data_IF_095417313279
#
_entry.id   IF_095417313279
#
_cell.length_a   1.000
_cell.length_b   1.000
_cell.length_c   1.000
_cell.angle_alpha   90.00
_cell.angle_beta   90.00
_cell.angle_gamma   90.00
#
_symmetry.space_group_name_H-M   'P 1'
#
loop_
_entity.id
_entity.type
_entity.pdbx_description
1 polymer ?
#
# COMPACT_ATOMS: atom_id res chain seq x y z
N UNK A 1 -11.49 5.52 16.74
CA UNK A 1 -11.62 4.29 16.60
C UNK A 1 -12.17 3.56 15.41
N UNK A 2 -13.44 3.57 15.81
CA UNK A 2 -14.85 3.09 14.26
C UNK A 2 -14.59 3.79 13.15
N UNK A 3 -14.45 5.10 13.01
CA UNK A 3 -14.08 5.87 11.83
C UNK A 3 -13.01 5.37 11.54
N UNK A 4 -12.07 5.18 11.85
CA UNK A 4 -10.17 4.57 11.60
C UNK A 4 -10.46 3.51 11.16
N UNK A 5 -11.20 2.58 12.13
CA UNK A 5 -11.88 0.93 11.15
C UNK A 5 -12.49 1.59 9.94
N UNK A 6 -13.17 2.12 9.28
CA UNK A 6 -14.24 2.18 8.54
C UNK A 6 -13.57 2.95 7.67
N UNK A 7 -12.42 3.69 7.65
CA UNK A 7 -11.46 4.03 6.47
C UNK A 7 -10.52 3.45 6.32
N UNK A 8 -9.98 2.44 7.01
CA UNK A 8 -9.34 1.64 6.72
C UNK A 8 -10.11 0.45 6.18
N UNK A 9 -11.39 0.19 6.06
CA UNK A 9 -11.84 -0.80 5.57
C UNK A 9 -12.04 -0.40 3.73
N UNK A 10 -12.53 1.06 3.95
CA UNK A 10 -12.40 2.04 2.30
C UNK A 10 -11.31 1.67 1.79
N UNK A 11 -9.71 1.60 2.51
CA UNK A 11 -8.86 1.17 1.74
C UNK A 11 -8.99 0.03 1.43
N UNK A 12 -9.41 -1.37 2.10
CA UNK A 12 -9.13 -2.55 2.32
C UNK A 12 -10.26 -3.14 1.27
N UNK A 13 -10.91 -2.43 0.93
CA UNK A 13 -11.99 -2.61 0.15
C UNK A 13 -11.50 -2.48 -1.24
N UNK A 14 -10.80 -1.86 -1.99
CA UNK A 14 -10.03 -1.66 -3.11
C UNK A 14 -9.64 -3.16 -3.35
N UNK A 15 -8.59 -3.74 -2.00
CA UNK A 15 -8.30 -4.95 -2.30
C UNK A 15 -9.40 -6.32 -2.45
N UNK A 16 -10.24 -6.08 -2.04
CA UNK A 16 -11.44 -6.90 -3.04
C UNK A 16 -11.81 -6.84 -4.13
N UNK A 17 -12.08 -5.85 -4.11
CA UNK A 17 -12.45 -5.01 -6.12
C UNK A 17 -11.64 -5.35 -6.82
N UNK A 18 -10.28 -5.07 -6.73
CA UNK A 18 -9.16 -5.31 -7.55
C UNK A 18 -8.96 -6.99 -7.50
N UNK A 19 -9.02 -7.70 -6.73
CA UNK A 19 -8.72 -9.04 -6.67
C UNK A 19 -10.33 -9.82 -7.61
N UNK A 20 -11.47 -9.16 -6.92
CA UNK A 20 -12.33 -9.60 -8.13
C UNK A 20 -12.82 -8.97 -9.60
N UNK A 21 -12.08 -8.04 -9.77
CA UNK A 21 -11.73 -7.24 -11.40
C UNK A 21 -10.60 -8.12 -11.74
N UNK A 22 -9.62 -9.27 -11.07
CA UNK A 22 -8.43 -9.96 -11.67
C UNK A 22 -8.95 -10.88 -11.94
N UNK A 23 -9.83 -11.34 -11.20
CA UNK A 23 -10.33 -12.91 -11.31
C UNK A 23 -11.05 -13.37 -12.98
N UNK A 24 -12.11 -11.90 -12.84
CA UNK A 24 -13.31 -12.13 -14.08
C UNK A 24 -12.73 -11.50 -15.24
N UNK A 25 -11.98 -10.37 -15.12
CA UNK A 25 -11.15 -9.53 -16.18
C UNK A 25 -10.05 -9.70 -17.15
N UNK A 26 -9.17 -10.34 -16.35
CA UNK A 26 -7.71 -10.99 -16.65
C UNK A 26 -7.03 -10.16 -17.64
N UNK A 27 -6.99 -9.08 -16.76
CA UNK A 27 -6.26 -7.99 -17.84
C UNK A 27 -5.14 -8.72 -18.24
N UNK A 28 -4.14 -8.10 -19.31
CA UNK A 28 -2.97 -8.21 -20.01
C UNK A 28 -1.72 -7.58 -18.79
N UNK A 29 -0.24 -8.45 -18.95
CA UNK A 29 0.59 -8.13 -18.27
C UNK A 29 0.96 -6.50 -18.61
N UNK A 30 0.81 -6.21 -19.81
CA UNK A 30 0.73 -4.42 -19.74
C UNK A 30 0.00 -3.65 -18.97
N UNK A 31 -1.68 -4.24 -19.13
CA UNK A 31 -2.35 -3.49 -18.52
C UNK A 31 -2.18 -3.27 -16.98
N UNK A 32 -1.72 -4.37 -16.06
CA UNK A 32 -1.21 -4.80 -14.63
C UNK A 32 -0.14 -3.26 -14.35
N UNK A 33 0.76 -3.49 -15.35
CA UNK A 33 2.10 -2.82 -15.31
C UNK A 33 1.72 -1.42 -15.27
N UNK A 34 1.06 -0.86 -16.68
CA UNK A 34 0.20 0.24 -16.35
C UNK A 34 -0.43 1.10 -15.29
N UNK A 35 -1.23 0.55 -14.75
CA UNK A 35 -1.80 0.71 -13.48
C UNK A 35 -1.43 0.30 -12.32
N UNK A 36 -0.05 -0.51 -12.42
CA UNK A 36 1.20 -0.55 -11.25
C UNK A 36 1.71 1.37 -11.17
N UNK A 37 2.14 1.85 -12.19
CA UNK A 37 3.08 2.58 -12.94
C UNK A 37 2.38 3.88 -11.74
N UNK A 38 0.87 4.19 -12.54
CA UNK A 38 -0.36 4.70 -11.66
C UNK A 38 -0.18 4.85 -10.14
N UNK A 39 -0.63 3.81 -9.66
CA UNK A 39 -0.55 3.34 -8.42
C UNK A 39 0.56 4.27 -7.87
N UNK A 40 1.88 3.89 -7.98
CA UNK A 40 3.43 4.53 -7.96
C UNK A 40 3.26 5.84 -8.08
N UNK A 41 2.73 6.49 -8.75
CA UNK A 41 2.59 8.11 -8.63
C UNK A 41 2.00 8.82 -8.00
N UNK A 42 0.53 7.90 -7.48
CA UNK A 42 0.22 8.00 -6.64
C UNK A 42 0.30 8.20 -5.13
N UNK A 43 1.03 7.07 -4.99
CA UNK A 43 1.62 6.78 -3.72
C UNK A 43 2.58 8.01 -3.42
N UNK A 44 3.76 7.71 -4.45
CA UNK A 44 4.69 9.16 -4.06
C UNK A 44 4.00 10.28 -3.81
N UNK A 45 2.94 10.61 -4.49
CA UNK A 45 2.35 12.30 -4.33
C UNK A 45 1.96 11.92 -2.88
N UNK A 46 1.19 11.00 -2.50
CA UNK A 46 0.56 10.78 -0.80
C UNK A 46 1.99 10.84 0.23
N UNK A 47 3.12 10.20 0.14
CA UNK A 47 4.29 10.12 1.00
C UNK A 47 4.49 11.70 0.93
N UNK A 48 4.67 12.45 -0.33
CA UNK A 48 5.29 13.32 0.24
C UNK A 48 4.62 14.42 0.82
N UNK A 49 3.32 14.41 0.55
CA UNK A 49 2.74 15.56 0.94
C UNK A 49 1.52 15.30 2.07
N UNK A 50 1.75 14.07 2.60
CA UNK A 50 0.00 13.90 3.47
C UNK A 50 1.08 13.17 4.65
N UNK A 51 2.07 12.40 4.35
CA UNK A 51 2.62 11.44 5.58
C UNK A 51 4.06 12.57 6.08
N UNK A 52 4.91 12.47 5.05
CA UNK A 52 6.40 13.52 5.52
C UNK A 52 5.94 14.50 5.83
N UNK A 53 5.27 15.49 4.90
CA UNK A 53 5.29 16.59 5.34
C UNK A 53 4.55 17.01 7.03
N UNK A 54 3.65 16.42 6.74
CA UNK A 54 2.86 16.42 8.12
C UNK A 54 3.69 15.81 9.09
N UNK A 55 4.35 14.29 8.91
CA UNK A 55 5.28 14.05 10.02
C UNK A 55 6.45 15.07 10.59
N UNK A 56 6.71 15.87 9.61
CA UNK A 56 7.59 17.27 10.01
C UNK A 56 7.07 18.40 9.92
N UNK A 57 5.92 18.64 10.00
CA UNK A 57 4.85 19.29 10.90
C UNK A 57 4.60 19.38 12.38
N UNK A 58 4.66 18.21 12.87
CA UNK A 58 4.35 17.43 14.05
C UNK A 58 5.61 17.17 15.05
N UNK A 59 6.61 16.79 14.33
CA UNK A 59 7.66 16.25 14.85
C UNK A 59 8.88 16.37 14.70
N UNK A 60 9.65 17.55 13.60
CA UNK A 60 10.58 17.91 13.09
C UNK A 60 11.52 16.88 12.32
N UNK A 61 12.84 17.63 12.07
CA UNK A 61 13.73 16.86 10.83
C UNK A 61 14.06 15.60 11.43
N UNK A 62 14.36 15.27 12.96
CA UNK A 62 15.26 14.42 13.67
C UNK A 62 13.48 13.26 13.53
N UNK A 63 12.63 13.12 14.24
CA UNK A 63 11.28 12.15 14.03
C UNK A 63 11.02 11.83 12.74
N UNK A 64 11.22 12.57 11.78
CA UNK A 64 11.08 12.20 10.16
C UNK A 64 12.21 11.07 9.69
N UNK A 65 13.34 12.06 9.97
CA UNK A 65 14.69 11.33 9.37
C UNK A 65 14.94 9.71 10.23
N UNK A 66 14.46 9.77 11.48
CA UNK A 66 14.59 8.51 12.48
C UNK A 66 13.69 7.68 11.86
N UNK A 67 11.98 8.41 11.93
CA UNK A 67 10.79 7.11 11.27
C UNK A 67 11.25 6.77 10.11
N UNK A 68 11.51 7.66 9.00
CA UNK A 68 11.93 6.98 7.64
C UNK A 68 12.50 5.73 7.65
N UNK A 69 13.84 6.08 8.17
CA UNK A 69 14.81 5.04 8.29
C UNK A 69 14.40 3.46 9.06
N UNK A 70 13.68 3.90 10.16
CA UNK A 70 13.00 2.49 10.94
C UNK A 70 12.07 1.90 9.92
N UNK A 71 11.30 3.17 9.53
CA UNK A 71 10.07 2.09 8.48
C UNK A 71 10.72 1.43 7.54
N UNK A 72 11.81 1.60 6.81
CA UNK A 72 12.31 1.51 5.60
C UNK A 72 13.34 0.38 6.15
N UNK A 73 14.32 0.21 7.29
CA UNK A 73 14.20 -1.22 7.79
C UNK A 73 13.54 -2.42 8.35
N UNK A 74 12.30 -1.75 8.89
CA UNK A 74 11.44 -2.42 9.39
C UNK A 74 10.88 -4.09 8.19
N UNK A 75 10.37 -2.68 6.95
CA UNK A 75 10.08 -3.39 6.11
C UNK A 75 10.92 -4.44 5.19
N UNK A 76 12.32 -3.67 5.08
CA UNK A 76 13.48 -4.53 4.41
C UNK A 76 13.47 -5.62 5.51
N UNK A 77 13.55 -5.61 6.32
CA UNK A 77 14.08 -7.49 7.23
C UNK A 77 12.92 -7.97 7.37
N UNK A 78 11.75 -7.22 7.16
CA UNK A 78 10.47 -8.43 7.00
C UNK A 78 10.66 -8.89 5.62
N UNK A 79 10.65 -8.33 4.59
CA UNK A 79 10.85 -8.85 3.36
C UNK A 79 11.74 -10.07 3.07
N UNK A 80 12.81 -9.59 3.15
CA UNK A 80 13.85 -10.00 3.36
C UNK A 80 13.82 -12.06 4.38
N UNK A 81 13.12 -11.55 5.51
CA UNK A 81 12.54 -12.74 6.10
C UNK A 81 11.63 -13.79 5.53
N UNK A 82 11.01 -13.00 4.60
CA UNK A 82 9.56 -14.03 3.54
C UNK A 82 10.67 -14.41 2.63
N UNK A 83 11.51 -13.38 2.06
CA UNK A 83 11.91 -14.10 1.10
C UNK A 83 13.22 -15.54 1.23
N UNK A 84 14.02 -15.66 2.41
CA UNK A 84 14.63 -16.54 2.94
C UNK A 84 13.92 -17.89 2.96
N UNK A 85 12.09 -17.69 3.46
CA UNK A 85 11.22 -18.84 3.54
C UNK A 85 10.53 -19.35 2.11
N UNK A 86 11.33 -19.13 1.29
CA UNK A 86 10.70 -18.93 -0.06
C UNK A 86 9.62 -18.14 -0.86
N UNK A 87 9.61 -17.38 -0.16
CA UNK A 87 8.79 -15.57 -0.64
C UNK A 87 9.19 -14.84 -1.92
N UNK A 88 10.40 -15.34 -2.33
CA UNK A 88 10.99 -14.66 -4.00
C UNK A 88 10.04 -14.46 -4.58
N UNK A 89 10.05 -13.14 -5.70
CA UNK A 89 8.93 -13.30 -6.25
C UNK A 89 6.93 -13.19 -5.98
N UNK A 90 6.92 -13.32 -5.09
CA UNK A 90 5.47 -13.48 -4.56
C UNK A 90 4.82 -12.10 -5.20
N UNK A 91 5.45 -11.07 -5.67
CA UNK A 91 4.51 -9.85 -5.74
C UNK A 91 4.39 -9.90 -7.31
N UNK A 92 5.26 -10.68 -8.05
CA UNK A 92 5.39 -10.73 -9.67
C UNK A 92 4.25 -11.38 -10.14
N UNK A 93 3.33 -10.41 -11.51
CA UNK A 93 2.18 -11.37 -11.98
C UNK A 93 2.76 -12.01 -13.11
N UNK A 94 3.88 -12.17 -13.59
CA UNK A 94 4.53 -13.12 -15.01
C UNK A 94 4.49 -14.06 -14.57
N UNK A 95 4.06 -15.34 -13.72
CA UNK A 95 4.07 -16.09 -13.26
C UNK A 95 5.35 -16.77 -12.47
N UNK A 96 5.73 -16.19 -12.32
CA UNK A 96 6.70 -16.45 -11.58
C UNK A 96 7.12 -16.53 -10.00
N UNK A 97 5.75 -16.53 -9.57
CA UNK A 97 4.82 -16.78 -8.14
C UNK A 97 4.70 -18.56 -8.14
N UNK A 98 4.92 -19.06 -9.12
CA UNK A 98 4.55 -20.16 -9.50
C UNK A 98 5.05 -21.39 -8.16
N UNK A 99 6.48 -21.02 -7.64
CA UNK A 99 7.25 -21.41 -6.22
C UNK A 99 6.73 -20.73 -5.16
N UNK A 100 6.04 -19.40 -5.18
CA UNK A 100 5.65 -18.58 -4.25
C UNK A 100 4.31 -19.63 -3.47
N UNK A 101 4.30 -19.96 -2.44
CA UNK A 101 3.11 -20.12 -1.57
C UNK A 101 2.28 -18.79 -1.38
N UNK A 102 0.94 -19.53 -1.48
CA UNK A 102 -0.37 -18.43 -1.36
C UNK A 102 -0.22 -17.68 -0.11
N UNK A 103 0.34 -18.73 1.33
CA UNK A 103 0.90 -17.53 1.94
C UNK A 103 1.83 -16.79 1.90
N UNK A 104 2.84 -17.05 1.23
CA UNK A 104 3.61 -15.76 1.69
C UNK A 104 3.29 -14.35 0.43
N UNK A 105 1.96 -14.70 -0.34
CA UNK A 105 1.36 -13.50 -1.33
C UNK A 105 0.51 -12.69 0.23
N UNK A 106 0.16 -13.52 0.90
CA UNK A 106 -0.89 -13.22 1.88
C UNK A 106 -0.31 -12.44 2.63
N UNK A 107 0.65 -12.79 3.45
CA UNK A 107 2.25 -11.94 4.58
C UNK A 107 2.30 -10.87 3.74
N UNK A 108 2.64 -11.19 2.26
CA UNK A 108 2.73 -9.52 1.60
C UNK A 108 1.90 -8.73 1.91
N UNK A 109 0.57 -9.09 0.95
CA UNK A 109 -0.53 -7.94 1.42
C UNK A 109 -0.39 -7.53 2.78
N UNK A 110 -0.50 -8.22 3.50
CA UNK A 110 -0.52 -7.76 5.29
C UNK A 110 0.51 -6.94 5.27
N UNK A 111 2.07 -7.00 5.09
CA UNK A 111 3.18 -6.06 5.04
C UNK A 111 2.81 -4.66 4.48
N UNK A 112 2.25 -4.89 3.32
CA UNK A 112 2.25 -3.93 2.44
C UNK A 112 1.04 -2.75 2.87
N UNK A 113 -0.32 -3.51 3.60
CA UNK A 113 -1.48 -3.36 3.95
C UNK A 113 -1.67 -2.42 5.39
N UNK A 114 -0.55 -2.81 6.02
CA UNK A 114 -0.51 -2.68 7.43
C UNK A 114 -0.09 -1.14 7.53
N UNK A 115 1.32 -0.93 6.89
CA UNK A 115 1.99 0.43 7.07
C UNK A 115 0.59 1.54 6.35
N UNK A 116 0.17 1.43 5.30
CA UNK A 116 -1.14 2.14 4.37
C UNK A 116 -2.23 2.35 5.48
N UNK A 117 -2.80 1.44 5.99
CA UNK A 117 -4.16 1.23 6.75
C UNK A 117 -3.82 2.13 8.24
N UNK A 118 -2.68 2.16 8.71
CA UNK A 118 -2.23 2.99 10.04
C UNK A 118 -1.82 4.35 9.29
N UNK A 119 -1.33 4.23 8.17
CA UNK A 119 -0.97 6.37 7.68
C UNK A 119 -2.48 6.62 7.55
N UNK A 120 -3.28 5.80 6.93
CA UNK A 120 -5.07 6.17 7.36
C UNK A 120 -5.52 6.77 8.68
N UNK A 121 -5.18 5.69 9.62
CA UNK A 121 -5.61 6.09 10.98
C UNK A 121 -4.94 6.93 11.52
N UNK A 122 -3.72 7.34 11.19
CA UNK A 122 -2.87 8.61 11.63
C UNK A 122 -3.47 10.39 11.19
N UNK A 123 -3.87 9.91 9.89
CA UNK A 123 -4.91 11.37 9.40
C UNK A 123 -6.20 11.72 9.94
N UNK A 124 -6.70 11.00 10.73
CA UNK A 124 -7.70 11.21 11.67
C UNK A 124 -7.54 11.80 13.14
N UNK A 125 -6.15 11.69 13.49
CA UNK A 125 -5.57 12.62 14.55
C UNK A 125 -5.30 14.09 14.09
N UNK A 126 -5.81 14.50 12.89
CA UNK A 126 -5.47 16.04 12.06
C UNK A 126 -6.64 16.96 12.83
N UNK A 127 -7.67 16.66 12.97
CA UNK A 127 -8.70 17.42 13.73
C UNK A 127 -9.12 18.28 12.41
N UNK A 128 -8.94 17.56 11.36
CA UNK A 128 -9.58 18.10 10.06
C UNK A 128 -10.53 17.32 9.01
N UNK A 129 -10.55 16.42 10.01
CA UNK A 129 -11.02 14.79 9.08
C UNK A 129 -10.61 13.75 8.90
N UNK A 130 -10.81 12.90 7.69
CA UNK A 130 -9.68 11.80 7.49
C UNK A 130 -9.28 12.40 6.23
N UNK A 131 -7.54 12.22 5.89
CA UNK A 131 -6.89 12.37 4.64
C UNK A 131 -7.47 12.00 3.30
N UNK A 132 -8.57 12.48 3.06
CA UNK A 132 -9.31 12.04 1.81
C UNK A 132 -8.10 11.84 0.88
N UNK A 133 -6.98 12.35 0.13
CA UNK A 133 -6.39 12.36 -0.72
C UNK A 133 -5.39 10.81 -0.29
N UNK A 134 -5.26 10.61 0.88
CA UNK A 134 -4.35 9.35 1.77
C UNK A 134 -5.19 8.17 1.43
N UNK A 135 -6.60 8.85 1.53
CA UNK A 135 -7.23 7.60 1.62
C UNK A 135 -7.51 6.93 0.41
N UNK A 136 -7.88 7.78 -0.74
CA UNK A 136 -7.45 7.73 -2.01
C UNK A 136 -6.60 7.19 -2.79
N UNK A 137 -5.11 7.81 -2.32
CA UNK A 137 -4.18 6.72 -2.80
C UNK A 137 -4.00 5.51 -2.35
N UNK A 138 -4.25 5.54 -1.46
CA UNK A 138 -3.76 3.89 -0.95
C UNK A 138 -5.11 2.88 -1.39
N UNK A 139 -6.34 3.32 -1.37
CA UNK A 139 -7.34 2.92 -2.17
C UNK A 139 -6.46 2.46 -3.92
N UNK A 140 -6.38 3.81 -4.03
CA UNK A 140 -5.98 3.62 -5.91
C UNK A 140 -4.22 3.04 -6.01
N UNK A 141 -4.34 2.73 -5.31
CA UNK A 141 -2.70 1.39 -5.34
C UNK A 141 -2.91 0.22 -4.72
N UNK A 142 -3.97 0.04 -3.97
CA UNK A 142 -4.30 -1.28 -3.20
C UNK A 142 -4.81 -1.68 -4.52
N UNK A 143 -5.77 -1.08 -5.08
CA UNK A 143 -6.74 -1.90 -6.41
C UNK A 143 -5.60 -2.88 -7.47
N UNK A 144 -4.57 -1.89 -8.15
CA UNK A 144 -3.63 -2.83 -8.91
C UNK A 144 -3.13 -4.25 -8.42
N UNK A 145 -2.67 -3.68 -7.08
CA UNK A 145 -1.61 -5.11 -6.35
C UNK A 145 -2.49 -6.32 -6.16
N UNK A 146 -4.05 -6.09 -5.79
CA UNK A 146 -4.83 -6.81 -5.85
C UNK A 146 -5.25 -8.13 -6.81
N UNK A 147 -5.30 -6.82 -7.98
CA UNK A 147 -5.60 -7.35 -9.42
C UNK A 147 -3.98 -8.53 -10.01
N UNK A 148 -2.99 -7.56 -9.66
CA UNK A 148 -1.78 -8.26 -10.16
C UNK A 148 -1.92 -10.09 -9.60
N UNK A 149 -1.78 -9.88 -8.49
CA UNK A 149 -1.68 -11.00 -7.23
C UNK A 149 -2.86 -11.95 -7.32
N UNK A 150 -3.95 -11.42 -7.82
CA UNK A 150 -5.25 -12.38 -7.73
C UNK A 150 -5.44 -13.29 -9.47
N UNK A 151 -4.74 -12.45 -10.33
CA UNK A 151 -4.58 -12.49 -11.60
C UNK A 151 -3.53 -14.31 -11.75
N UNK A 152 -2.00 -13.83 -10.68
CA UNK A 152 -1.26 -14.11 -10.47
C UNK A 152 -1.61 -15.75 -9.64
N UNK A 153 -2.02 -15.97 -8.82
CA UNK A 153 -2.78 -16.87 -7.77
C UNK A 153 -3.85 -17.58 -8.76
N UNK A 154 -4.74 -17.20 -9.59
CA UNK A 154 -5.51 -17.77 -10.71
C UNK A 154 -4.54 -18.76 -11.58
N UNK A 155 -3.46 -18.30 -12.39
CA UNK A 155 -3.06 -18.74 -12.79
C UNK A 155 -2.17 -19.63 -12.26
N UNK A 156 -1.88 -19.65 -11.21
CA UNK A 156 -0.81 -20.48 -10.24
C UNK A 156 -1.82 -22.15 -10.16
N UNK A 157 -3.77 -22.07 -10.33
CA UNK A 157 -4.66 -22.92 -10.18
C UNK A 157 -4.92 -22.87 -9.04
N UNK A 158 -5.43 -21.31 -8.34
CA UNK A 158 -5.99 -21.20 -7.06
C UNK A 158 -7.24 -20.98 -7.34
N UNK A 159 -8.19 -21.64 -6.12
CA UNK A 159 -9.70 -21.44 -6.62
C UNK A 159 -9.92 -19.65 -5.99
N UNK A 160 -10.92 -19.35 -6.88
CA UNK A 160 -11.31 -18.14 -6.57
C UNK A 160 -12.00 -17.58 -5.43
N UNK A 161 -12.65 -18.18 -4.99
CA UNK A 161 -13.35 -18.45 -3.44
C UNK A 161 -12.28 -18.46 -2.34
N UNK A 162 -11.32 -19.06 -2.45
CA UNK A 162 -9.94 -18.49 -1.40
C UNK A 162 -9.12 -17.67 -1.76
N UNK A 163 -8.66 -17.30 -3.30
CA UNK A 163 -8.34 -15.58 -3.66
C UNK A 163 -9.27 -14.52 -2.90
N UNK A 164 -10.60 -14.36 -2.77
CA UNK A 164 -11.54 -13.50 -2.43
C UNK A 164 -11.42 -13.66 -1.05
N UNK A 165 -11.76 -14.61 0.22
CA UNK A 165 -11.26 -14.87 1.38
C UNK A 165 -10.04 -14.31 2.11
N UNK A 166 -9.02 -14.28 0.81
CA UNK A 166 -7.94 -14.18 1.30
C UNK A 166 -7.94 -12.31 1.57
N UNK A 167 -8.57 -11.69 0.39
CA UNK A 167 -8.33 -10.33 0.15
C UNK A 167 -9.08 -10.00 1.28
N UNK A 168 -10.37 -10.44 1.45
CA UNK A 168 -11.68 -10.16 2.60
C UNK A 168 -10.48 -9.99 4.24
N UNK A 169 -9.82 -11.30 3.93
CA UNK A 169 -8.97 -11.15 5.59
C UNK A 169 -7.87 -9.84 5.63
N UNK A 170 -7.74 -9.92 4.14
CA UNK A 170 -6.00 -8.32 4.57
C UNK A 170 -7.05 -7.10 4.51
N UNK A 171 -7.89 -7.06 4.03
CA UNK A 171 -8.94 -6.19 4.38
C UNK A 171 -9.27 -5.69 5.70
N UNK A 172 -9.40 -6.63 6.62
CA UNK A 172 -10.42 -6.58 7.78
C UNK A 172 -8.98 -6.82 8.50
N UNK A 173 -7.93 -6.62 8.60
CA UNK A 173 -6.59 -6.58 8.87
C UNK A 173 -6.32 -5.11 8.92
N UNK A 174 -6.10 -5.01 7.78
CA UNK A 174 -5.82 -3.39 7.27
C UNK A 174 -7.49 -2.37 8.35
N UNK A 175 -8.26 -2.39 8.12
CA UNK A 175 -9.47 -1.93 9.02
C UNK A 175 -9.11 -2.32 10.52
N UNK A 176 -8.34 -3.13 10.91
CA UNK A 176 -8.00 -3.05 12.46
C UNK A 176 -6.52 -2.52 12.60
N UNK A 177 -5.68 -2.01 11.64
CA UNK A 177 -4.32 -1.79 11.58
C UNK A 177 -4.82 0.14 11.33
N UNK A 178 -5.14 0.44 10.84
CA UNK A 178 -6.17 1.89 10.47
C UNK A 178 -6.84 2.31 12.22
N UNK A 179 -7.57 1.17 13.06
CA UNK A 179 -8.25 1.24 14.09
C UNK A 179 -7.12 1.28 15.53
N UNK A 180 -5.66 0.89 15.35
CA UNK A 180 -5.03 0.55 15.98
C UNK A 180 -4.24 2.07 16.04
N UNK A 181 -3.55 2.25 14.83
CA UNK A 181 -3.26 3.23 14.58
C UNK A 181 -3.33 4.69 14.70
N UNK A 182 -4.92 4.83 15.06
CA UNK A 182 -6.13 6.04 15.59
C UNK A 182 -5.83 5.63 17.04
N UNK A 183 -6.15 4.52 17.46
CA UNK A 183 -6.54 4.34 18.94
C UNK A 183 -5.06 3.92 20.09
N UNK A 184 -4.42 3.80 19.36
CA UNK A 184 -2.73 3.93 19.75
C UNK A 184 -1.88 5.07 19.93
N UNK A 185 -2.36 5.94 19.76
CA UNK A 185 -1.58 7.62 19.09
C UNK A 185 -2.34 8.69 19.53
N UNK A 186 -3.67 8.36 19.65
CA UNK A 186 -4.85 9.93 20.08
C UNK A 186 -4.02 10.40 20.85
N UNK A 187 -3.37 10.05 22.45
CA UNK A 187 -3.32 10.59 23.97
C UNK A 187 -1.66 10.35 23.35
N UNK A 188 -1.04 10.27 22.19
CA UNK A 188 0.52 10.67 22.08
C UNK A 188 1.06 11.42 21.63
N UNK A 189 2.44 12.36 21.92
CA UNK A 189 3.05 13.44 22.00
C UNK A 189 2.87 13.38 20.26
N UNK A 190 2.79 15.11 19.68
CA UNK A 190 3.47 15.31 18.89
C UNK A 190 4.42 14.83 17.84
N UNK A 191 5.35 14.15 18.70
CA UNK A 191 6.41 14.34 18.03
C UNK A 191 6.73 12.50 18.05
N UNK A 192 6.03 11.39 18.75
CA UNK A 192 5.65 10.13 18.55
C UNK A 192 4.90 10.42 17.24
N UNK A 193 3.40 10.56 17.24
CA UNK A 193 3.04 11.16 16.20
C UNK A 193 3.47 10.93 14.88
N UNK A 194 4.12 12.05 14.23
CA UNK A 194 4.88 12.36 13.36
C UNK A 194 6.20 10.89 13.50
N UNK A 195 6.98 10.53 14.44
CA UNK A 195 7.70 9.70 14.09
C UNK A 195 7.19 8.12 13.33
N UNK A 196 5.92 7.95 14.11
CA UNK A 196 5.05 6.86 13.33
C UNK A 196 4.62 7.50 11.83
N UNK A 197 4.04 8.38 11.63
CA UNK A 197 3.91 8.78 10.22
C UNK A 197 4.93 8.47 9.05
N UNK A 198 6.43 8.85 9.83
CA UNK A 198 7.33 8.81 9.30
C UNK A 198 8.04 7.80 9.03
N UNK A 199 7.64 6.65 9.92
CA UNK A 199 7.51 5.05 9.73
C UNK A 199 6.68 4.40 8.83
N UNK A 200 5.56 4.66 8.89
CA UNK A 200 4.60 4.52 8.01
C UNK A 200 5.09 4.90 6.30
N UNK A 201 5.87 6.01 6.27
CA UNK A 201 6.07 6.82 5.00
C UNK A 201 7.50 5.93 4.59
N UNK A 202 8.35 5.89 5.33
CA UNK A 202 9.31 5.04 4.98
C UNK A 202 8.98 3.19 4.82
N UNK A 203 8.33 3.02 5.23
CA UNK A 203 7.60 1.31 4.90
C UNK A 203 7.09 1.50 3.32
N UNK A 204 6.53 2.44 3.44
CA UNK A 204 5.47 2.61 1.61
C UNK A 204 6.77 2.52 0.94
N UNK A 205 7.40 3.77 0.70
CA UNK A 205 8.52 4.04 0.28
C UNK A 205 9.36 2.91 -0.36
N UNK A 206 9.76 2.22 0.56
CA UNK A 206 10.69 0.67 0.62
C UNK A 206 10.24 0.18 -0.40
N UNK A 207 8.83 -0.47 0.18
CA UNK A 207 7.66 -1.70 -0.78
C UNK A 207 7.41 -0.94 -2.35
N UNK A 208 7.32 0.73 -2.83
CA UNK A 208 6.84 1.04 -3.86
C UNK A 208 8.36 0.56 -4.68
N UNK A 209 9.96 0.85 -4.07
CA UNK A 209 10.75 0.52 -4.76
C UNK A 209 10.95 -0.76 -5.47
N UNK A 210 10.69 -1.94 -4.38
CA UNK A 210 11.12 -3.08 -4.81
C UNK A 210 10.11 -3.69 -5.16
N UNK A 211 8.77 -3.42 -5.67
CA UNK A 211 7.73 -3.80 -6.14
C UNK A 211 6.59 -3.47 -7.04
N UNK A 212 6.17 -2.56 -6.78
CA UNK A 212 5.50 -1.87 -8.00
C UNK A 212 6.26 -0.97 -8.82
N UNK A 213 7.62 -0.54 -8.48
CA UNK A 213 7.90 0.35 -9.40
C UNK A 213 8.31 -0.56 -10.91
N UNK A 214 9.44 -2.02 -9.99
CA UNK A 214 9.94 -3.02 -10.72
C UNK A 214 8.83 -3.76 -12.01
N UNK A 215 7.63 -4.27 -11.35
CA UNK A 215 6.38 -4.71 -12.41
C UNK A 215 6.29 -3.64 -12.92
N UNK A 216 6.35 -2.27 -12.77
CA UNK A 216 5.46 -1.25 -13.69
C UNK A 216 6.68 -1.34 -15.04
N UNK A 217 7.99 -1.49 -14.57
CA UNK A 217 8.79 -1.33 -15.54
C UNK A 217 9.48 -2.32 -16.21
N UNK A 218 9.13 -3.93 -15.76
CA UNK A 218 9.31 -4.78 -16.50
C UNK A 218 8.05 -4.99 -17.75
N UNK A 219 6.97 -4.68 -17.47
CA UNK A 219 5.59 -4.79 -18.71
C UNK A 219 5.18 -4.17 -19.13
N UNK A 220 5.38 -2.71 -18.53
CA UNK A 220 4.49 -1.17 -18.96
C UNK A 220 5.66 -0.75 -20.08
N UNK A 221 6.49 -0.93 -20.34
CA UNK A 221 7.64 -0.54 -21.26
C UNK A 221 7.67 1.26 -21.17
N UNK A 222 8.01 2.04 -22.29
CA UNK A 222 8.28 3.42 -22.18
C UNK A 222 7.42 4.49 -21.93
N UNK A 223 6.24 3.85 -21.73
CA UNK A 223 5.18 4.89 -21.23
C UNK A 223 5.13 5.12 -19.84
N UNK A 224 5.71 4.20 -19.24
CA UNK A 224 5.72 3.84 -17.39
C UNK A 224 5.79 4.86 -16.72
N UNK A 225 6.88 5.83 -17.12
CA UNK A 225 7.42 7.18 -16.50
C UNK A 225 6.36 7.89 -16.61
N UNK A 226 5.39 8.61 -17.92
CA UNK A 226 4.57 9.48 -17.92
C UNK A 226 3.19 9.03 -16.96
N UNK A 227 2.79 7.57 -16.91
CA UNK A 227 2.05 6.94 -15.97
C UNK A 227 1.92 6.91 -14.73
N UNK A 228 3.13 7.02 -14.24
CA UNK A 228 3.51 7.54 -13.21
C UNK A 228 3.84 9.22 -12.58
N UNK A 229 3.73 9.81 -13.85
CA UNK A 229 3.46 11.20 -13.91
C UNK A 229 1.82 11.54 -13.05
N UNK A 230 1.15 10.99 -14.38
CA UNK A 230 -0.33 11.36 -14.48
C UNK A 230 -0.91 10.57 -13.08
N UNK A 231 -0.16 9.45 -12.50
CA UNK A 231 -0.54 9.14 -10.98
C UNK A 231 -0.81 10.09 -10.16
N UNK A 232 0.76 10.79 -10.20
CA UNK A 232 1.40 12.05 -9.25
C UNK A 232 0.59 13.16 -9.33
N UNK A 233 0.52 13.32 -10.68
CA UNK A 233 -0.41 14.51 -10.69
C UNK A 233 -2.24 14.82 -10.14
N UNK A 234 -3.07 13.37 -10.53
CA UNK A 234 -3.81 13.05 -10.07
C UNK A 234 -4.06 13.06 -8.52
N UNK A 235 -3.60 12.60 -8.22
CA UNK A 235 -2.86 12.47 -6.40
C UNK A 235 -2.82 14.05 -5.72
N UNK A 236 -2.06 14.74 -6.39
CA UNK A 236 -1.78 15.94 -5.96
C UNK A 236 -2.99 16.89 -6.00
N UNK A 237 -3.89 16.57 -7.67
CA UNK A 237 -5.11 17.90 -7.24
C UNK A 237 -6.32 17.28 -6.93
N UNK A 238 -6.02 16.32 -5.95
CA UNK A 238 -6.80 15.76 -5.26
C UNK A 238 -6.78 16.04 -4.02
N UNK A 239 -5.27 16.27 -3.77
CA UNK A 239 -4.86 16.80 -2.23
C UNK A 239 -5.04 18.45 -1.87
N UNK A 240 -4.80 18.93 -3.65
CA UNK A 240 -4.91 20.29 -3.28
C UNK A 240 -6.60 20.23 -3.45
N UNK A 241 -6.98 19.85 -3.41
CA UNK A 241 -8.48 20.70 -3.28
C UNK A 241 -9.58 19.93 -2.36
N UNK A 242 -8.69 19.33 -1.58
CA UNK A 242 -9.18 18.96 -0.04
C UNK A 242 -8.81 19.53 1.08
#
# INVERSE_FOLDING_TARGET
MLAAAGWGLVGGAALVLGAGIGLVARPSQRVIALIMAFGAGVLISALTFELTEEAFRRGGTVAVAAGLVAGALAFFAADWVIDRRGGAGRKRSGGEQADGSATAIVIGALMDGIPESAAIGLTLLEGGGVGVAVVAAVFLSNMPESISAAVGLRRAGGRPSHILAMWVAVAAVSGLAAALGYGLLDSASPVLVGAVQAFAAGAILTMLADTMMPEAFEHGGGVVGLVTVAGFAAAYLLSAAS
#
